data_IF_217172340561
#
_entry.id   IF_217172340561
#
_cell.length_a   1.000
_cell.length_b   1.000
_cell.length_c   1.000
_cell.angle_alpha   90.00
_cell.angle_beta   90.00
_cell.angle_gamma   90.00
#
_symmetry.space_group_name_H-M   'P 1'
#
loop_
_entity.id
_entity.type
_entity.pdbx_description
1 polymer ?
#
# COMPACT_ATOMS: atom_id res chain seq x y z
N UNK A 1 0.26 -2.70 -8.44
CA UNK A 1 -0.68 -1.00 -8.58
C UNK A 1 -2.06 -1.10 -9.04
N UNK A 2 -2.88 -0.52 -8.50
CA UNK A 2 -4.33 -0.28 -8.88
C UNK A 2 -4.62 0.69 -9.37
N UNK A 3 -5.40 1.17 -10.46
CA UNK A 3 -5.94 2.24 -11.25
C UNK A 3 -7.31 2.17 -10.61
N UNK A 4 -7.70 3.47 -10.23
CA UNK A 4 -9.07 3.66 -9.34
C UNK A 4 -9.66 4.35 -10.61
N UNK A 5 -9.07 4.68 -11.93
CA UNK A 5 -10.00 5.13 -13.24
C UNK A 5 -10.13 6.48 -13.10
N UNK A 6 -9.79 7.16 -11.98
CA UNK A 6 -10.14 8.78 -12.02
C UNK A 6 -9.10 8.77 -10.91
N UNK A 7 -8.99 10.19 -10.87
CA UNK A 7 -8.56 10.84 -9.25
C UNK A 7 -9.58 10.89 -7.91
N UNK A 8 -9.17 10.29 -7.08
CA UNK A 8 -10.09 10.22 -5.97
C UNK A 8 -9.44 10.98 -4.56
N UNK A 9 -9.97 11.73 -3.74
CA UNK A 9 -9.41 11.51 -2.60
C UNK A 9 -9.10 10.46 -1.36
N UNK A 10 -7.84 10.14 -0.92
CA UNK A 10 -7.59 9.15 -0.12
C UNK A 10 -7.56 9.62 0.64
N UNK A 11 -8.47 8.49 1.94
CA UNK A 11 -7.98 8.82 3.43
C UNK A 11 -7.25 7.33 4.13
N UNK A 12 -7.60 6.37 3.66
CA UNK A 12 -6.47 5.14 3.92
C UNK A 12 -6.29 4.37 2.64
N UNK A 13 -5.55 3.19 3.09
CA UNK A 13 -5.65 1.81 2.24
C UNK A 13 -5.23 1.13 3.61
N UNK A 14 -5.98 -0.04 3.49
CA UNK A 14 -6.09 -0.97 4.01
C UNK A 14 -5.37 -2.70 3.93
N UNK A 15 -4.47 -3.02 4.21
CA UNK A 15 -3.82 -4.20 3.65
C UNK A 15 -4.04 -5.62 4.43
N UNK A 16 -4.49 -6.81 3.55
CA UNK A 16 -5.22 -7.80 4.52
C UNK A 16 -4.10 -9.17 4.56
N UNK A 17 -2.56 -9.23 4.67
CA UNK A 17 -1.88 -9.66 4.32
C UNK A 17 -2.25 -11.32 5.06
N UNK A 18 -1.34 -12.36 3.77
CA UNK A 18 -1.79 -13.45 4.29
C UNK A 18 -0.54 -13.89 5.13
N UNK A 19 -0.65 -15.27 5.37
CA UNK A 19 1.05 -15.58 6.15
C UNK A 19 2.28 -15.31 5.56
N UNK A 20 2.49 -14.97 4.47
CA UNK A 20 3.35 -14.60 3.75
C UNK A 20 3.73 -13.34 3.32
N UNK A 21 4.07 -12.28 3.98
CA UNK A 21 4.04 -10.78 4.46
C UNK A 21 5.26 -9.70 3.78
N UNK A 22 5.16 -8.87 3.29
CA UNK A 22 6.17 -7.89 3.58
C UNK A 22 6.94 -7.49 5.17
N UNK A 23 8.04 -7.47 4.89
CA UNK A 23 8.98 -6.87 6.00
C UNK A 23 8.96 -5.71 5.98
N UNK A 24 9.81 -5.27 5.00
CA UNK A 24 9.68 -3.83 4.66
C UNK A 24 8.75 -3.42 3.24
N UNK A 25 8.28 -2.62 3.63
CA UNK A 25 7.48 -1.84 2.05
C UNK A 25 6.80 -0.46 2.62
N UNK A 26 6.38 -0.07 1.40
CA UNK A 26 5.73 1.48 1.31
C UNK A 26 3.94 0.85 0.66
N UNK A 27 3.33 1.95 1.51
CA UNK A 27 2.14 2.34 0.50
C UNK A 27 2.16 3.64 -0.01
N UNK A 28 2.03 3.23 -1.41
CA UNK A 28 2.27 4.85 -2.07
C UNK A 28 1.41 5.09 -3.38
N UNK A 29 1.02 6.46 -3.10
CA UNK A 29 -0.38 7.00 -4.06
C UNK A 29 0.44 8.11 -5.45
N UNK A 30 -0.22 7.82 -6.08
CA UNK A 30 0.12 8.80 -7.78
C UNK A 30 -1.04 9.18 -8.45
N UNK A 31 -1.08 10.60 -9.10
CA UNK A 31 -1.49 11.07 -9.84
C UNK A 31 -1.41 10.64 -11.49
N UNK A 32 -0.54 10.47 -11.54
CA UNK A 32 0.01 10.34 -13.11
C UNK A 32 0.81 9.03 -13.02
N UNK A 33 0.45 7.84 -12.30
CA UNK A 33 1.07 6.24 -12.62
C UNK A 33 2.77 6.49 -12.62
N UNK A 34 3.30 7.72 -12.49
CA UNK A 34 5.07 7.73 -12.68
C UNK A 34 5.51 8.24 -11.06
N UNK A 35 5.03 9.06 -11.07
CA UNK A 35 5.93 10.15 -9.47
C UNK A 35 4.88 9.40 -8.55
N UNK A 36 5.50 9.02 -7.63
CA UNK A 36 4.63 7.57 -6.62
C UNK A 36 4.89 8.80 -5.29
N UNK A 37 4.36 8.86 -4.34
CA UNK A 37 4.27 9.38 -2.83
C UNK A 37 3.68 8.77 -1.85
N UNK A 38 5.13 8.47 -0.96
CA UNK A 38 4.81 7.48 0.08
C UNK A 38 3.99 7.69 1.24
N UNK A 39 2.31 7.27 1.41
CA UNK A 39 1.72 7.83 2.41
C UNK A 39 1.54 6.80 3.81
N UNK A 40 2.65 5.69 3.40
CA UNK A 40 2.82 4.84 4.39
C UNK A 40 4.47 3.96 4.68
N UNK A 41 4.73 3.66 5.21
CA UNK A 41 6.22 2.96 5.22
C UNK A 41 7.00 2.16 6.52
N UNK A 42 7.61 1.14 6.23
CA UNK A 42 7.51 -0.12 7.49
C UNK A 42 9.28 -1.10 6.68
N UNK A 43 9.74 -0.76 7.95
CA UNK A 43 11.05 -2.08 7.96
C UNK A 43 11.08 -3.10 8.69
N UNK A 44 9.66 -3.26 9.64
CA UNK A 44 9.73 -4.06 10.32
C UNK A 44 8.33 -4.47 10.39
N UNK A 45 7.33 -4.90 9.19
CA UNK A 45 5.94 -5.24 8.83
C UNK A 45 6.03 -6.54 10.06
N UNK A 46 4.78 -6.76 10.34
CA UNK A 46 3.86 -7.69 11.05
C UNK A 46 3.15 -8.72 10.13
N UNK A 47 2.95 -8.70 9.25
CA UNK A 47 2.01 -9.27 8.89
C UNK A 47 0.32 -8.76 9.05
N UNK A 48 -0.89 -9.70 9.29
CA UNK A 48 -2.10 -9.61 9.62
C UNK A 48 -2.82 -8.22 8.61
N UNK A 49 -3.72 -7.24 9.29
CA UNK A 49 -4.27 -5.96 8.81
C UNK A 49 -3.38 -5.02 9.16
N UNK A 50 -2.75 -4.18 8.00
CA UNK A 50 -2.21 -2.96 8.49
C UNK A 50 -3.40 -1.93 7.81
N UNK A 51 -3.54 -1.32 8.41
CA UNK A 51 -4.46 0.81 7.91
C UNK A 51 -3.06 1.44 7.79
N UNK A 52 -3.21 2.07 6.66
CA UNK A 52 -2.03 3.08 6.24
C UNK A 52 -2.93 4.47 5.87
N UNK A 53 -2.88 5.08 6.92
CA UNK A 53 -4.15 6.44 7.00
C UNK A 53 -3.02 7.28 6.47
N UNK A 54 -3.80 8.30 5.06
CA UNK A 54 -3.21 9.19 4.26
C UNK A 54 -2.93 10.30 5.32
N UNK A 55 -2.15 11.37 4.80
CA UNK A 55 -1.97 12.66 5.03
C UNK A 55 -3.30 13.58 4.55
N UNK A 56 -3.78 14.47 5.22
CA UNK A 56 -5.32 15.04 4.70
C UNK A 56 -4.76 15.89 3.48
N UNK A 57 -6.31 15.37 2.83
CA UNK A 57 -6.46 15.90 1.39
C UNK A 57 -5.29 15.45 0.34
N UNK A 58 -5.25 13.82 0.87
CA UNK A 58 -3.90 12.87 -0.38
C UNK A 58 -5.19 12.89 -1.42
N UNK A 59 -4.52 13.48 -2.60
CA UNK A 59 -5.50 12.94 -3.63
C UNK A 59 -4.09 11.88 -4.63
N UNK A 60 -4.80 11.01 -5.78
CA UNK A 60 -4.52 9.92 -6.36
C UNK A 60 -5.22 9.08 -7.70
N UNK A 61 -5.07 9.09 -8.60
CA UNK A 61 -5.53 8.00 -9.19
C UNK A 61 -5.13 6.22 -9.34
N UNK A 62 -3.71 6.08 -9.09
CA UNK A 62 -3.00 5.10 -8.31
C UNK A 62 -2.51 4.87 -7.39
N UNK A 63 -3.06 3.64 -6.78
CA UNK A 63 -2.25 3.18 -5.54
C UNK A 63 -1.40 2.09 -5.53
N UNK A 64 -0.19 1.92 -5.00
CA UNK A 64 0.82 0.50 -5.36
C UNK A 64 1.10 0.37 -3.47
N UNK A 65 1.34 -1.06 -3.30
CA UNK A 65 1.89 -1.72 -2.36
C UNK A 65 3.83 -1.91 -3.34
N UNK A 66 4.71 -1.08 -2.63
CA UNK A 66 5.53 -1.30 -3.05
C UNK A 66 6.70 -2.23 -2.32
N UNK A 67 7.09 -3.48 -2.26
CA UNK A 67 7.78 -4.54 -1.26
C UNK A 67 9.15 -4.05 -1.40
N UNK A 68 10.03 -4.42 -0.74
CA UNK A 68 11.61 -4.18 -1.09
C UNK A 68 11.93 -5.33 0.14
N UNK A 69 11.43 -5.36 1.13
CA UNK A 69 11.73 -7.36 1.83
C UNK A 69 10.79 -8.09 2.40
N UNK A 70 10.89 -9.19 2.22
CA UNK A 70 9.76 -10.25 2.34
C UNK A 70 10.26 -10.37 3.94
N UNK A 71 9.15 -10.73 4.59
CA UNK A 71 9.54 -11.70 5.86
C UNK A 71 9.54 -13.18 6.13
N UNK A 72 8.92 -13.78 4.85
CA UNK A 72 9.24 -15.05 4.48
C UNK A 72 9.60 -15.79 3.34
N UNK A 73 10.13 -16.89 2.90
CA UNK A 73 10.73 -17.62 1.81
C UNK A 73 9.79 -17.55 0.78
N UNK A 74 8.16 -17.18 1.07
CA UNK A 74 6.76 -17.42 0.19
C UNK A 74 6.84 -15.94 -0.44
N UNK A 75 7.60 -14.90 -0.46
CA UNK A 75 7.03 -13.88 -0.76
C UNK A 75 6.63 -13.07 -0.34
N UNK A 76 5.99 -12.29 -1.32
CA UNK A 76 4.61 -10.64 -0.64
C UNK A 76 3.71 -11.41 -1.15
N UNK A 77 2.39 -11.91 -0.32
CA UNK A 77 1.22 -12.03 -0.73
C UNK A 77 -0.12 -11.41 0.42
N UNK A 78 -1.23 -10.75 -0.56
CA UNK A 78 -2.18 -10.65 0.08
C UNK A 78 -3.57 -10.95 0.20
N UNK A 79 -4.37 -11.89 0.80
CA UNK A 79 -5.98 -11.18 0.25
C UNK A 79 -6.72 -10.19 0.17
N UNK A 80 -6.60 -9.10 0.23
CA UNK A 80 -7.06 -7.67 -0.33
C UNK A 80 -6.34 -6.97 0.05
N UNK A 81 -6.37 -5.53 -1.01
CA UNK A 81 -6.00 -4.25 -0.56
C UNK A 81 -7.12 -3.26 -0.92
N UNK A 82 -7.94 -2.61 0.52
CA UNK A 82 -9.06 -1.54 0.15
C UNK A 82 -8.53 -0.37 -0.05
N UNK A 83 -8.86 0.43 -0.82
CA UNK A 83 -8.66 1.85 -0.64
C UNK A 83 -10.04 2.69 -0.56
N UNK A 84 -9.64 3.98 0.77
CA UNK A 84 -10.92 4.80 0.90
C UNK A 84 -10.79 6.05 1.08
#
# INVERSE_FOLDING_TARGET
MVDLGETWRISSVTLFWETAYGRAYRVEVSGDGSTWKSIYSTTAGAGGTVKATAPKNTTGRYVRLYGTEVATIWGFSIFEMEIR
#
